data_IF_216791995251
#
_entry.id   IF_216791995251
#
_cell.length_a   1.000
_cell.length_b   1.000
_cell.length_c   1.000
_cell.angle_alpha   90.00
_cell.angle_beta   90.00
_cell.angle_gamma   90.00
#
_symmetry.space_group_name_H-M   'P 1'
#
loop_
_entity.id
_entity.type
_entity.pdbx_description
1 polymer ?
#
# COMPACT_ATOMS: atom_id res chain seq x y z
N UNK A 1 -12.75 2.09 2.65
CA UNK A 1 -11.69 2.47 3.27
C UNK A 1 -11.05 2.21 1.40
N UNK A 2 -10.66 0.82 1.03
CA UNK A 2 -9.78 0.74 0.39
C UNK A 2 -10.06 1.55 -0.75
N UNK A 3 -11.31 1.90 -1.53
CA UNK A 3 -11.22 2.69 -2.73
C UNK A 3 -10.39 4.21 -2.56
N UNK A 4 -11.40 4.69 -1.08
CA UNK A 4 -10.96 5.79 -0.93
C UNK A 4 -9.37 6.22 -0.71
N UNK A 5 -8.66 5.05 -0.24
CA UNK A 5 -7.31 4.76 -0.22
C UNK A 5 -6.75 4.49 -1.90
N UNK A 6 -7.38 4.11 -2.45
CA UNK A 6 -6.75 4.02 -4.00
C UNK A 6 -7.24 5.53 -5.01
N UNK A 7 -8.27 5.65 -4.36
CA UNK A 7 -8.67 7.02 -4.98
C UNK A 7 -7.56 8.43 -4.72
N UNK A 8 -7.25 8.12 -3.31
CA UNK A 8 -5.94 9.17 -2.74
C UNK A 8 -4.66 8.78 -3.60
N UNK A 9 -4.22 7.32 -4.24
CA UNK A 9 -3.13 7.16 -4.44
C UNK A 9 -3.15 8.06 -5.84
N UNK A 10 -4.43 7.64 -6.96
CA UNK A 10 -4.26 8.38 -8.16
C UNK A 10 -4.11 10.03 -7.96
N UNK A 11 -4.89 10.86 -6.84
CA UNK A 11 -4.17 11.54 -6.74
C UNK A 11 -2.96 12.56 -6.29
N UNK A 12 -2.46 11.63 -5.41
CA UNK A 12 -0.70 11.31 -4.93
C UNK A 12 -0.29 11.51 -6.35
N UNK A 13 0.05 10.69 -7.14
CA UNK A 13 0.58 10.20 -8.33
C UNK A 13 0.41 11.27 -9.05
N UNK A 14 -1.00 11.75 -9.77
CA UNK A 14 -1.16 12.62 -10.31
C UNK A 14 -0.23 14.18 -10.47
N UNK A 15 -0.29 14.10 -8.84
CA UNK A 15 0.48 15.43 -8.47
C UNK A 15 2.40 15.37 -8.53
N UNK A 16 2.67 13.64 -7.93
CA UNK A 16 3.80 13.27 -8.38
C UNK A 16 4.09 13.91 -9.82
N UNK A 17 3.16 13.15 -10.87
CA UNK A 17 3.74 13.54 -12.58
C UNK A 17 3.73 14.81 -12.48
N UNK A 18 2.82 15.58 -12.26
CA UNK A 18 2.90 17.26 -12.90
C UNK A 18 3.44 18.29 -11.55
N UNK A 19 3.35 18.21 -11.08
CA UNK A 19 3.68 19.34 -9.54
C UNK A 19 4.64 19.39 -8.84
N UNK A 20 5.34 18.02 -8.47
CA UNK A 20 6.12 17.48 -7.33
C UNK A 20 7.65 18.22 -8.29
N UNK A 21 8.36 17.57 -9.47
CA UNK A 21 8.86 18.32 -10.54
C UNK A 21 9.28 20.25 -10.04
N UNK A 22 8.88 20.27 -10.56
CA UNK A 22 9.33 21.84 -10.37
C UNK A 22 8.78 22.35 -8.84
N UNK A 23 8.14 22.23 -7.70
CA UNK A 23 8.46 22.35 -6.44
C UNK A 23 9.91 21.78 -5.83
N UNK A 24 9.91 20.47 -6.79
CA UNK A 24 11.76 20.10 -5.80
C UNK A 24 12.34 20.92 -6.70
N UNK A 25 12.85 21.30 -7.94
CA UNK A 25 13.44 22.34 -8.72
C UNK A 25 13.57 23.83 -8.32
N UNK A 26 12.93 24.44 -7.65
CA UNK A 26 12.56 25.46 -6.66
C UNK A 26 13.55 25.32 -5.83
N UNK A 27 13.58 24.03 -5.14
CA UNK A 27 14.02 24.08 -3.48
C UNK A 27 14.99 23.46 -3.27
N UNK A 28 15.93 22.77 -4.33
CA UNK A 28 16.83 21.85 -4.75
C UNK A 28 18.10 22.50 -5.50
N UNK A 29 17.67 23.22 -6.68
CA UNK A 29 17.92 24.33 -7.51
C UNK A 29 18.35 23.17 -8.88
N UNK A 30 20.10 22.78 -9.24
CA UNK A 30 20.30 21.97 -10.22
C UNK A 30 20.67 20.59 -9.75
N UNK A 31 20.60 20.29 -8.40
CA UNK A 31 21.23 18.99 -7.87
C UNK A 31 19.88 18.20 -8.66
N UNK A 32 19.94 17.71 -9.75
CA UNK A 32 18.78 16.99 -10.42
C UNK A 32 18.85 15.27 -9.57
N UNK A 33 19.86 15.23 -9.38
CA UNK A 33 19.91 14.08 -8.58
C UNK A 33 19.00 13.94 -7.41
N UNK A 34 19.43 14.57 -6.42
CA UNK A 34 18.47 14.86 -5.20
C UNK A 34 16.96 14.72 -5.39
N UNK A 35 16.67 15.80 -6.72
CA UNK A 35 15.06 16.06 -7.60
C UNK A 35 14.45 14.47 -7.90
N UNK A 36 15.16 13.82 -8.60
CA UNK A 36 14.97 12.95 -9.20
C UNK A 36 15.11 11.29 -7.87
N UNK A 37 15.62 11.26 -7.22
CA UNK A 37 15.56 10.16 -6.44
C UNK A 37 14.16 10.77 -5.51
N UNK A 38 14.02 11.97 -5.31
CA UNK A 38 12.86 12.21 -4.20
C UNK A 38 11.34 12.08 -5.23
N UNK A 39 11.48 12.31 -6.29
CA UNK A 39 10.10 11.93 -7.83
C UNK A 39 9.84 10.29 -7.91
N UNK A 40 11.06 9.57 -7.60
CA UNK A 40 10.67 8.25 -7.23
C UNK A 40 10.68 7.44 -6.40
N UNK A 41 11.16 8.25 -5.38
CA UNK A 41 10.28 7.87 -3.94
C UNK A 41 9.18 8.24 -4.07
N UNK A 42 8.33 9.76 -4.68
CA UNK A 42 7.26 9.64 -4.52
C UNK A 42 5.98 8.63 -5.46
N UNK A 43 6.57 8.31 -6.90
CA UNK A 43 5.82 7.64 -7.43
C UNK A 43 5.83 6.44 -6.56
N UNK A 44 7.04 5.94 -6.72
CA UNK A 44 7.16 4.24 -5.49
C UNK A 44 6.34 4.11 -3.91
N UNK A 45 6.00 5.19 -3.45
CA UNK A 45 4.76 5.65 -2.50
C UNK A 45 3.46 5.47 -3.06
N UNK A 46 2.85 5.95 -4.36
CA UNK A 46 1.58 5.93 -4.79
C UNK A 46 1.65 4.71 -5.05
N UNK A 47 2.41 4.33 -5.88
CA UNK A 47 2.34 2.78 -6.78
C UNK A 47 2.22 1.99 -5.84
N UNK A 48 2.58 1.90 -4.60
CA UNK A 48 2.91 0.23 -3.39
C UNK A 48 1.17 1.23 -2.41
N UNK A 49 1.03 2.21 -2.46
CA UNK A 49 -0.36 2.71 -2.22
C UNK A 49 -1.58 2.34 -3.12
N UNK A 50 -1.55 2.40 -3.90
CA UNK A 50 -2.13 1.34 -5.19
C UNK A 50 -2.62 0.20 -4.78
N UNK A 51 -1.26 -0.48 -5.34
CA UNK A 51 -1.83 -2.27 -5.09
C UNK A 51 -2.18 -2.70 -3.80
N UNK A 52 -1.85 -1.90 -2.46
CA UNK A 52 -2.43 -2.54 -1.19
C UNK A 52 -3.60 -1.75 -1.06
N UNK A 53 -4.32 -1.15 -1.40
CA UNK A 53 -5.58 -0.49 -1.23
C UNK A 53 -6.14 -1.35 -1.86
N UNK A 54 -5.72 -1.80 -3.01
CA UNK A 54 -6.29 -3.24 -4.32
C UNK A 54 -6.84 -4.20 -3.29
N UNK A 55 -5.48 -4.54 -2.23
CA UNK A 55 -5.68 -6.10 -1.48
C UNK A 55 -6.90 -5.55 -0.50
N UNK A 56 -6.40 -4.11 0.22
CA UNK A 56 -7.77 -3.87 1.19
C UNK A 56 -9.52 -4.06 0.36
N UNK A 57 -9.71 -4.02 -0.38
CA UNK A 57 -11.05 -4.00 -1.05
C UNK A 57 -11.10 -5.62 -1.63
N UNK A 58 -10.11 -6.49 -2.08
CA UNK A 58 -10.17 -8.11 -2.01
C UNK A 58 -10.14 -8.44 -0.67
N UNK A 59 -9.37 -7.85 0.37
CA UNK A 59 -9.82 -8.41 1.80
C UNK A 59 -11.44 -8.11 2.25
N UNK A 60 -11.74 -7.22 1.63
CA UNK A 60 -13.52 -6.80 1.96
C UNK A 60 -14.29 -7.61 1.49
N UNK A 61 -13.91 -8.26 -0.34
CA UNK A 61 -15.09 -8.97 -0.76
C UNK A 61 -14.67 -10.45 -0.53
N UNK A 62 -13.53 -11.02 0.04
CA UNK A 62 -13.43 -12.36 0.70
C UNK A 62 -14.13 -12.32 2.41
N UNK A 63 -13.72 -11.21 3.02
CA UNK A 63 -14.84 -11.08 4.00
C UNK A 63 -16.20 -11.07 3.93
N UNK A 64 -16.54 -10.67 2.94
CA UNK A 64 -18.19 -10.58 2.58
C UNK A 64 -18.82 -11.96 2.61
N UNK A 65 -17.73 -12.59 1.28
CA UNK A 65 -18.22 -14.10 1.30
C UNK A 65 -18.09 -15.17 2.49
N UNK A 66 -17.13 -15.02 3.14
CA UNK A 66 -16.87 -15.82 4.42
C UNK A 66 -15.68 -14.86 5.14
N UNK A 67 -16.66 -14.77 6.44
CA UNK A 67 -15.81 -14.27 7.68
C UNK A 67 -14.43 -15.08 7.59
N UNK A 68 -13.57 -14.57 8.04
CA UNK A 68 -12.05 -15.19 7.64
C UNK A 68 -10.99 -14.08 9.28
N UNK A 69 -10.69 -14.61 10.18
CA UNK A 69 -9.87 -13.84 10.59
C UNK A 69 -8.42 -13.45 10.18
N UNK A 70 -8.09 -14.10 9.36
CA UNK A 70 -6.58 -14.32 8.21
C UNK A 70 -7.13 -13.09 7.60
N UNK A 71 -7.95 -12.93 6.95
CA UNK A 71 -8.63 -11.85 5.62
C UNK A 71 -8.52 -10.75 6.64
N UNK A 72 -9.16 -10.17 7.95
CA UNK A 72 -8.75 -9.31 8.44
C UNK A 72 -7.52 -8.86 9.05
N UNK A 73 -6.26 -9.91 9.50
CA UNK A 73 -5.10 -9.87 9.65
C UNK A 73 -4.27 -9.00 8.52
N UNK A 74 -5.01 -9.56 7.24
CA UNK A 74 -4.11 -8.84 6.06
C UNK A 74 -4.70 -7.50 5.65
N UNK A 75 -6.01 -7.48 6.24
CA UNK A 75 -6.28 -5.77 5.87
C UNK A 75 -5.80 -4.85 6.72
N UNK A 76 -5.39 -5.31 7.73
CA UNK A 76 -4.79 -4.70 9.24
C UNK A 76 -3.19 -4.70 8.80
N UNK A 77 -2.90 -5.70 8.60
CA UNK A 77 -1.09 -5.28 7.95
C UNK A 77 -1.30 -4.52 6.61
N UNK A 78 -2.40 -4.76 5.73
CA UNK A 78 -2.08 -3.57 4.18
C UNK A 78 -2.53 -2.29 5.21
N UNK A 79 -3.43 -2.03 5.76
CA UNK A 79 -3.14 -0.58 6.32
C UNK A 79 -2.23 -0.13 6.81
N UNK A 80 -1.40 -0.80 7.73
CA UNK A 80 -0.44 -0.58 8.63
C UNK A 80 0.74 -0.47 7.57
N UNK A 81 0.89 -1.41 6.70
CA UNK A 81 1.87 -0.49 5.27
C UNK A 81 2.07 0.19 4.83
N UNK A 82 0.66 0.66 4.27
CA UNK A 82 0.43 1.94 3.71
C UNK A 82 0.78 3.05 4.55
N UNK A 83 0.67 3.24 5.81
CA UNK A 83 1.06 4.00 6.73
C UNK A 83 2.73 3.93 6.66
N UNK A 84 3.19 2.84 6.59
CA UNK A 84 4.80 3.04 7.40
C UNK A 84 5.19 2.99 6.05
N UNK A 85 5.01 2.85 4.52
CA UNK A 85 5.47 2.50 3.60
C UNK A 85 5.46 3.82 3.19
N UNK A 86 4.17 4.03 2.72
CA UNK A 86 3.94 4.81 1.74
C UNK A 86 3.77 6.66 2.47
N UNK A 87 3.68 5.97 3.41
CA UNK A 87 2.89 7.46 4.19
C UNK A 87 4.28 8.25 4.10
N UNK A 88 5.12 7.23 5.24
CA UNK A 88 6.50 7.97 5.24
C UNK A 88 7.11 8.13 4.28
N UNK A 89 7.28 7.88 2.88
CA UNK A 89 7.59 7.78 1.70
C UNK A 89 7.55 9.24 1.48
N UNK A 90 5.93 9.39 1.31
CA UNK A 90 5.70 11.07 1.26
C UNK A 90 6.14 12.01 2.09
N UNK A 91 6.29 11.52 3.44
CA UNK A 91 6.52 12.45 4.22
C UNK A 91 8.51 12.74 4.21
N UNK A 92 9.15 11.99 3.98
CA UNK A 92 10.78 11.61 3.59
C UNK A 92 10.70 12.68 2.42
N UNK A 93 9.64 12.69 1.23
CA UNK A 93 9.71 13.64 0.37
C UNK A 93 9.25 15.32 0.97
N UNK A 94 8.49 15.46 1.48
CA UNK A 94 7.89 16.61 1.84
C UNK A 94 8.83 17.42 2.92
N UNK A 95 9.50 16.73 4.03
CA UNK A 95 9.72 17.08 4.87
C UNK A 95 11.06 17.12 5.51
N UNK A 96 12.45 16.13 3.92
CA UNK A 96 13.16 16.14 3.99
C UNK A 96 13.75 15.45 5.41
N UNK A 97 13.27 14.57 5.79
CA UNK A 97 14.22 13.64 6.73
C UNK A 97 14.41 11.97 6.36
N UNK A 98 15.81 11.80 5.96
CA UNK A 98 16.32 10.86 5.63
C UNK A 98 15.98 9.85 6.91
N UNK A 99 16.19 10.06 8.36
CA UNK A 99 15.98 9.31 8.88
C UNK A 99 14.10 8.21 8.90
N UNK A 100 13.40 8.97 8.41
CA UNK A 100 12.02 8.36 8.14
C UNK A 100 12.05 7.20 7.26
N UNK A 101 13.52 7.40 6.01
CA UNK A 101 13.84 5.96 5.37
C UNK A 101 14.12 4.84 5.71
N UNK A 102 14.38 5.26 6.86
CA UNK A 102 14.89 3.44 8.19
C UNK A 102 13.78 3.23 8.25
N UNK A 103 12.53 3.66 8.80
CA UNK A 103 11.34 3.14 9.14
C UNK A 103 10.68 2.28 7.94
N UNK A 104 10.90 2.87 7.02
CA UNK A 104 10.06 2.69 5.60
C UNK A 104 9.84 0.82 5.36
N UNK A 105 11.34 0.43 5.82
CA UNK A 105 11.35 -1.25 5.54
C UNK A 105 10.53 -2.22 6.02
N UNK A 106 9.70 -1.73 7.33
CA UNK A 106 9.31 -1.93 8.23
C UNK A 106 7.78 -1.91 7.74
N UNK A 107 7.29 -1.48 6.91
CA UNK A 107 6.02 -1.18 6.30
C UNK A 107 6.36 -2.39 4.98
N UNK A 108 7.20 -2.49 4.65
CA UNK A 108 7.17 -3.62 3.18
C UNK A 108 6.71 -4.66 3.83
N UNK A 109 7.52 -4.76 5.05
CA UNK A 109 7.51 -6.02 5.77
C UNK A 109 6.16 -6.35 6.04
N UNK A 110 5.31 -5.53 6.64
CA UNK A 110 3.98 -5.48 6.66
C UNK A 110 3.07 -5.42 5.60
N UNK A 111 3.26 -5.37 4.48
CA UNK A 111 2.95 -5.84 2.90
C UNK A 111 2.92 -7.16 2.83
N UNK A 112 4.29 -7.52 2.70
CA UNK A 112 4.74 -9.10 2.78
C UNK A 112 3.85 -9.95 3.50
N UNK A 113 3.97 -9.65 5.23
CA UNK A 113 2.91 -10.34 6.05
C UNK A 113 1.16 -10.54 5.55
N UNK A 114 0.77 -9.36 5.23
CA UNK A 114 -0.47 -8.82 4.81
C UNK A 114 -0.50 -9.86 3.32
N UNK A 115 0.19 -10.06 2.50
CA UNK A 115 -0.09 -10.96 1.59
C UNK A 115 -0.03 -12.52 1.74
N UNK A 116 0.60 -13.34 2.88
CA UNK A 116 1.14 -14.13 3.01
C UNK A 116 -0.67 -14.54 4.32
N UNK A 117 -0.85 -13.95 4.12
CA UNK A 117 -2.30 -13.75 5.35
C UNK A 117 -3.40 -13.75 4.50
N UNK A 118 -3.49 -12.63 3.66
CA UNK A 118 -4.30 -13.20 2.60
C UNK A 118 -4.63 -14.59 1.60
N UNK A 119 -3.75 -15.04 1.47
CA UNK A 119 -3.28 -16.16 0.95
C UNK A 119 -3.52 -17.42 1.94
N UNK A 120 -3.58 -17.33 2.96
CA UNK A 120 -4.14 -18.64 3.86
C UNK A 120 -5.85 -18.06 4.14
N UNK A 121 -5.63 -16.98 3.83
CA UNK A 121 -7.35 -16.69 3.65
C UNK A 121 -8.54 -17.20 2.48
N UNK A 122 -7.42 -17.46 1.37
CA UNK A 122 -8.59 -17.90 0.45
C UNK A 122 -8.23 -19.42 0.30
N UNK A 123 -7.07 -19.57 0.21
CA UNK A 123 -6.46 -21.38 0.84
C UNK A 123 -7.67 -22.36 1.68
N UNK A 124 -7.96 -21.41 2.73
CA UNK A 124 -8.90 -22.09 3.41
C UNK A 124 -10.66 -22.31 2.62
N UNK A 125 -11.02 -21.47 1.88
CA UNK A 125 -12.08 -21.22 0.88
C UNK A 125 -11.98 -22.49 0.39
N UNK A 126 -11.35 -22.96 -0.58
CA UNK A 126 -10.88 -24.03 -1.77
C UNK A 126 -11.55 -25.18 -0.95
N UNK A 127 -12.13 -25.38 0.24
CA UNK A 127 -12.54 -26.95 0.34
C UNK A 127 -14.09 -27.26 0.40
N UNK A 128 -14.60 -27.38 -0.96
CA UNK A 128 -16.03 -27.50 -0.85
C UNK A 128 -16.35 -28.47 0.15
N UNK A 129 -17.83 -27.78 0.75
CA UNK A 129 -19.06 -29.15 1.62
C UNK A 129 -18.66 -29.68 0.53
N UNK A 130 -18.38 -31.22 0.69
CA UNK A 130 -19.21 -32.67 0.47
C UNK A 130 -20.76 -32.54 1.01
N UNK A 131 -21.41 -31.76 -0.19
CA UNK A 131 -22.99 -32.06 -0.29
C UNK A 131 -23.25 -34.21 0.12
N UNK A 132 -23.41 -34.00 1.64
CA UNK A 132 -23.95 -35.35 1.62
C UNK A 132 -25.72 -35.45 1.28
N UNK A 133 -25.60 -36.31 -0.05
CA UNK A 133 -26.65 -36.63 -0.99
C UNK A 133 -27.24 -37.51 0.64
N UNK A 134 -28.45 -37.05 1.11
CA UNK A 134 -29.17 -37.71 2.01
C UNK A 134 -29.79 -38.68 1.06
N UNK A 135 -29.62 -39.97 1.17
CA UNK A 135 -30.52 -40.89 0.53
C UNK A 135 -32.19 -40.87 1.41
#
# INVERSE_FOLDING_TARGET
LGCLLAGLAVGLGAFGAHGLGERLEEIHGEDLDTVNKRIENWKTAAAYQMYHSLGIILVGMITLLRPSKFAKIAGFLFLTGICLFSGLLYALVILEKPFLGAIVPLGGLSFIGGWLFLARATCCMSRPETVQLKD
#
